data_IF_665206157732
#
_entry.id   IF_665206157732
#
_cell.length_a   1.000
_cell.length_b   1.000
_cell.length_c   1.000
_cell.angle_alpha   90.00
_cell.angle_beta   90.00
_cell.angle_gamma   90.00
#
_symmetry.space_group_name_H-M   'P 1'
#
loop_
_entity.id
_entity.type
_entity.pdbx_description
1 polymer ?
#
# COMPACT_ATOMS: atom_id res chain seq x y z
N UNK A 1 -24.13 -10.54 -0.35
CA UNK A 1 -23.45 -10.84 -1.33
C UNK A 1 -22.31 -12.16 -1.36
N UNK A 2 -22.44 -12.48 -2.71
CA UNK A 2 -21.65 -13.50 -3.44
C UNK A 2 -19.81 -12.96 -2.58
N UNK A 3 -19.32 -14.45 -2.10
CA UNK A 3 -18.12 -14.09 -1.80
C UNK A 3 -16.86 -13.70 -2.91
N UNK A 4 -17.35 -14.09 -3.88
CA UNK A 4 -16.51 -14.48 -5.51
C UNK A 4 -17.12 -12.70 -5.88
N UNK A 5 -17.84 -11.87 -5.92
CA UNK A 5 -18.01 -11.00 -6.09
C UNK A 5 -17.44 -9.82 -5.60
N UNK A 6 -17.05 -9.75 -3.78
CA UNK A 6 -17.01 -9.01 -2.94
C UNK A 6 -15.59 -9.19 -2.96
N UNK A 7 -15.10 -9.82 -3.36
CA UNK A 7 -13.13 -10.20 -4.09
C UNK A 7 -13.08 -9.65 -4.92
N UNK A 8 -13.99 -9.47 -6.27
CA UNK A 8 -13.09 -8.92 -7.16
C UNK A 8 -13.56 -7.45 -7.35
N UNK A 9 -14.65 -6.73 -6.14
CA UNK A 9 -14.53 -5.43 -6.14
C UNK A 9 -13.30 -4.89 -5.13
N UNK A 10 -13.03 -6.11 -4.20
CA UNK A 10 -11.80 -5.59 -3.81
C UNK A 10 -10.26 -5.42 -4.70
N UNK A 11 -10.31 -5.99 -5.26
CA UNK A 11 -9.33 -6.66 -6.09
C UNK A 11 -9.01 -5.23 -7.63
N UNK A 12 -10.09 -4.72 -8.46
CA UNK A 12 -10.64 -3.92 -9.09
C UNK A 12 -9.88 -2.83 -8.49
N UNK A 13 -10.46 -2.57 -7.12
CA UNK A 13 -10.24 -1.16 -6.46
C UNK A 13 -8.23 -1.31 -6.22
N UNK A 14 -7.69 -2.13 -6.13
CA UNK A 14 -6.17 -2.64 -5.65
C UNK A 14 -5.97 -1.78 -6.68
N UNK A 15 -6.29 -2.71 -7.75
CA UNK A 15 -5.31 -2.85 -9.12
C UNK A 15 -4.98 -1.34 -9.73
N UNK A 16 -6.13 0.08 -8.96
CA UNK A 16 -6.25 1.16 -9.80
C UNK A 16 -4.64 1.90 -8.98
N UNK A 17 -4.26 1.49 -7.73
CA UNK A 17 -3.44 2.10 -7.24
C UNK A 17 -1.78 0.91 -7.03
N UNK A 18 -2.28 -0.62 -7.28
CA UNK A 18 -1.39 -1.50 -7.18
C UNK A 18 0.08 -1.16 -7.88
N UNK A 19 -0.28 -1.02 -8.89
CA UNK A 19 1.42 -0.23 -9.53
C UNK A 19 2.18 0.76 -9.05
N UNK A 20 1.77 1.75 -8.64
CA UNK A 20 2.05 2.58 -8.02
C UNK A 20 2.79 2.06 -6.21
N UNK A 21 2.01 1.64 -6.19
CA UNK A 21 2.14 1.57 -4.32
C UNK A 21 2.90 0.30 -4.36
N UNK A 22 3.20 -1.23 -5.40
CA UNK A 22 4.45 -1.65 -5.58
C UNK A 22 5.26 -1.14 -5.33
N UNK A 23 5.52 -0.48 -6.97
CA UNK A 23 6.69 0.80 -7.20
C UNK A 23 7.50 1.00 -5.76
N UNK A 24 6.71 1.62 -5.17
CA UNK A 24 6.94 2.08 -4.01
C UNK A 24 7.78 1.31 -3.00
N UNK A 25 7.19 0.43 -2.54
CA UNK A 25 7.37 -1.09 -2.09
C UNK A 25 8.75 -1.47 -2.50
N UNK A 26 8.77 -2.01 -3.77
CA UNK A 26 9.67 -2.11 -3.91
C UNK A 26 11.32 -1.31 -4.36
N UNK A 27 11.00 -0.27 -4.55
CA UNK A 27 11.92 0.71 -4.72
C UNK A 27 12.64 1.05 -2.97
N UNK A 28 11.78 0.70 -1.58
CA UNK A 28 12.05 0.61 -0.28
C UNK A 28 12.87 -0.22 -0.38
N UNK A 29 12.28 -1.23 -0.35
CA UNK A 29 12.82 -2.76 -0.47
C UNK A 29 14.71 -2.59 -0.81
N UNK A 30 14.63 -2.03 -1.97
CA UNK A 30 16.02 -2.14 -2.85
C UNK A 30 16.86 -1.46 -2.12
N UNK A 31 16.36 0.02 -1.49
CA UNK A 31 17.12 0.85 -0.62
C UNK A 31 17.59 -0.14 0.27
N UNK A 32 17.28 -0.63 1.02
CA UNK A 32 17.41 -1.50 2.32
C UNK A 32 18.31 -2.64 2.00
N UNK A 33 18.25 -3.22 0.54
CA UNK A 33 19.30 -4.08 -0.12
C UNK A 33 20.34 -3.36 -0.04
N UNK A 34 20.46 -2.53 -0.58
CA UNK A 34 21.77 -1.91 -0.33
C UNK A 34 22.31 -1.73 0.52
N UNK A 35 21.73 -0.65 1.28
CA UNK A 35 22.32 -0.02 2.76
C UNK A 35 22.53 -1.04 3.53
N UNK A 36 21.62 -2.36 3.75
CA UNK A 36 22.18 -3.78 4.57
C UNK A 36 23.59 -3.83 4.65
N UNK A 37 24.35 -3.54 4.00
CA UNK A 37 25.59 -4.04 4.29
C UNK A 37 26.75 -2.83 4.84
N UNK A 38 26.10 -1.64 5.27
CA UNK A 38 26.16 -0.57 6.38
C UNK A 38 26.43 -0.48 7.43
N UNK A 39 26.59 0.21 8.54
CA UNK A 39 26.44 -0.18 10.06
C UNK A 39 25.09 0.06 10.32
N UNK A 40 24.84 -0.83 11.39
CA UNK A 40 23.18 -0.83 11.64
C UNK A 40 22.50 0.23 12.17
N UNK A 41 23.23 1.22 12.87
CA UNK A 41 22.81 2.77 12.49
C UNK A 41 21.98 3.32 11.92
N UNK A 42 22.58 3.11 10.29
CA UNK A 42 22.16 3.36 9.19
C UNK A 42 21.38 2.58 8.61
N UNK A 43 20.71 1.28 9.26
CA UNK A 43 19.81 1.00 9.09
C UNK A 43 19.19 1.09 9.40
N UNK A 44 18.51 1.36 10.43
CA UNK A 44 17.92 1.91 11.54
C UNK A 44 16.86 3.25 10.79
N UNK A 45 17.45 3.91 10.71
CA UNK A 45 17.26 5.62 10.01
C UNK A 45 16.74 4.95 8.98
N UNK A 46 17.16 4.09 7.81
CA UNK A 46 16.28 3.74 6.38
C UNK A 46 14.94 3.04 6.70
N UNK A 47 14.88 2.28 7.73
CA UNK A 47 13.67 1.63 8.25
C UNK A 47 12.89 2.77 8.65
N UNK A 48 13.03 3.96 9.29
CA UNK A 48 12.32 4.79 9.78
C UNK A 48 11.90 6.09 8.60
N UNK A 49 12.75 6.23 7.70
CA UNK A 49 12.89 7.40 6.88
C UNK A 49 11.74 6.52 5.71
N UNK A 50 11.44 5.00 5.37
CA UNK A 50 11.60 4.68 4.16
C UNK A 50 9.57 4.38 4.99
N UNK A 51 9.69 4.09 6.05
CA UNK A 51 8.39 3.62 6.81
C UNK A 51 7.51 5.19 7.16
N UNK A 52 7.84 6.54 7.48
CA UNK A 52 7.03 7.30 6.93
C UNK A 52 6.65 7.63 5.69
N UNK A 53 7.82 7.42 4.95
CA UNK A 53 7.79 7.96 3.47
C UNK A 53 6.37 7.18 3.06
N UNK A 54 6.52 5.94 2.99
CA UNK A 54 5.25 5.03 2.83
C UNK A 54 3.94 5.23 3.89
N UNK A 55 4.20 5.68 4.78
CA UNK A 55 2.40 6.36 5.52
C UNK A 55 2.14 7.44 4.80
N UNK A 56 3.14 8.32 4.15
CA UNK A 56 2.97 10.01 3.39
C UNK A 56 2.26 9.12 2.32
N UNK A 57 2.90 8.41 1.44
CA UNK A 57 2.12 7.92 0.13
C UNK A 57 1.08 7.41 0.23
N UNK A 58 0.79 6.81 0.89
CA UNK A 58 -0.72 6.19 1.96
C UNK A 58 -1.55 7.26 1.71
N UNK A 59 -1.19 7.87 2.61
CA UNK A 59 -2.39 9.68 2.31
C UNK A 59 -2.35 10.25 1.24
N UNK A 60 -1.48 10.22 0.69
CA UNK A 60 -1.45 10.91 -0.56
C UNK A 60 -2.41 10.25 -1.99
N UNK A 61 -2.47 8.80 -1.49
CA UNK A 61 -3.06 8.11 -2.71
C UNK A 61 -4.25 8.44 -2.20
N UNK A 62 -4.88 8.28 -0.58
CA UNK A 62 -6.00 7.98 0.02
C UNK A 62 -6.82 9.94 -0.82
N UNK A 63 -6.12 10.77 -0.94
CA UNK A 63 -6.38 12.19 -0.69
C UNK A 63 -6.31 12.39 -2.63
N UNK A 64 -5.63 12.18 -3.34
CA UNK A 64 -5.80 12.23 -4.63
C UNK A 64 -6.93 11.26 -5.11
N UNK A 65 -7.05 9.71 -4.68
CA UNK A 65 -8.44 8.95 -4.96
C UNK A 65 -9.52 9.71 -4.06
N UNK A 66 -9.48 10.33 -2.95
CA UNK A 66 -10.98 10.97 -2.94
C UNK A 66 -11.49 11.93 -3.62
N UNK A 67 -10.51 12.81 -4.22
CA UNK A 67 -10.37 14.35 -5.16
C UNK A 67 -10.88 13.50 -6.55
N UNK A 68 -9.95 12.06 -7.43
CA UNK A 68 -10.53 11.54 -8.72
C UNK A 68 -11.67 10.23 -8.97
N UNK A 69 -11.75 9.58 -7.72
CA UNK A 69 -12.68 8.53 -7.70
C UNK A 69 -13.87 9.09 -6.74
N UNK A 70 -14.74 10.02 -6.45
CA UNK A 70 -15.54 10.60 -5.97
C UNK A 70 -16.93 9.85 -6.45
N UNK A 71 -17.13 9.74 -8.18
CA UNK A 71 -18.13 8.91 -8.38
C UNK A 71 -17.96 7.33 -8.57
N UNK A 72 -16.45 7.17 -8.60
CA UNK A 72 -16.74 5.32 -8.58
C UNK A 72 -17.07 5.31 -6.78
N UNK A 73 -16.97 6.19 -5.61
CA UNK A 73 -17.38 5.42 -4.33
C UNK A 73 -18.88 5.68 -4.47
N UNK A 74 -20.17 6.31 -5.24
CA UNK A 74 -21.28 6.20 -5.14
C UNK A 74 -21.64 4.56 -5.93
N UNK A 75 -20.40 3.94 -6.58
CA UNK A 75 -20.72 2.79 -7.29
C UNK A 75 -20.85 2.03 -6.34
N UNK A 76 -19.45 1.20 -5.24
CA UNK A 76 -19.62 0.84 -4.33
C UNK A 76 -20.25 0.87 -3.29
N UNK A 77 -20.82 2.57 -2.84
CA UNK A 77 -21.94 2.71 -2.06
C UNK A 77 -23.49 2.19 -1.87
N UNK A 78 -23.50 2.12 -3.59
CA UNK A 78 -25.00 1.36 -4.51
C UNK A 78 -25.15 -0.13 -4.52
N UNK A 79 -23.71 -0.42 -4.28
CA UNK A 79 -23.54 -2.29 -3.70
C UNK A 79 -23.54 -2.49 -2.34
N UNK A 80 -23.48 -1.76 -1.60
CA UNK A 80 -23.65 -1.61 -0.34
C UNK A 80 -22.32 -1.85 0.88
N UNK A 81 -21.07 -1.62 -0.16
CA UNK A 81 -19.79 -1.45 0.20
C UNK A 81 -19.57 -0.76 1.05
N UNK A 82 -19.21 -0.34 2.65
CA UNK A 82 -18.52 0.50 3.07
C UNK A 82 -17.42 1.30 2.07
N UNK A 83 -16.84 2.28 1.93
CA UNK A 83 -15.77 3.24 1.69
C UNK A 83 -14.44 2.77 2.18
N UNK A 84 -15.13 2.81 3.75
CA UNK A 84 -13.91 3.04 4.50
C UNK A 84 -13.69 1.21 5.09
N UNK A 85 -14.47 0.53 4.48
CA UNK A 85 -13.79 -1.25 4.58
C UNK A 85 -12.54 -1.03 3.14
N UNK A 86 -13.39 -0.88 1.92
CA UNK A 86 -12.49 -1.27 0.83
C UNK A 86 -11.28 -0.44 1.05
N UNK A 87 -10.95 1.43 2.01
CA UNK A 87 -9.85 1.24 2.23
C UNK A 87 -8.82 0.75 3.02
N UNK A 88 -9.73 0.10 4.10
CA UNK A 88 -8.29 -0.47 4.95
C UNK A 88 -8.24 -1.52 4.73
N UNK A 89 -9.19 -2.52 3.71
CA UNK A 89 -8.47 -3.57 3.33
C UNK A 89 -7.01 -3.41 2.05
N UNK A 90 -7.21 -2.36 1.38
CA UNK A 90 -6.49 -2.07 0.68
C UNK A 90 -4.91 -1.37 0.99
N UNK A 91 -5.02 -0.70 1.98
CA UNK A 91 -3.95 -0.06 3.18
C UNK A 91 -3.11 -1.37 3.87
N UNK A 92 -3.75 -2.04 4.72
CA UNK A 92 -3.40 -3.26 5.06
C UNK A 92 -2.64 -4.26 3.91
N UNK A 93 -3.44 -4.45 3.45
CA UNK A 93 -2.48 -5.99 2.11
C UNK A 93 -1.54 -4.56 1.65
N UNK A 94 -1.35 -3.72 1.00
CA UNK A 94 -0.25 -2.45 0.70
C UNK A 94 0.94 -2.44 2.13
N UNK A 95 0.26 -2.14 3.30
CA UNK A 95 1.45 -2.25 4.08
C UNK A 95 2.01 -3.44 4.80
N UNK A 96 1.34 -4.72 4.51
CA UNK A 96 1.76 -6.19 4.97
C UNK A 96 2.98 -6.52 3.30
N UNK A 97 2.53 -6.11 2.34
CA UNK A 97 3.38 -6.13 0.90
C UNK A 97 4.78 -5.04 1.36
N UNK A 98 4.77 -4.00 1.78
CA UNK A 98 6.16 -2.89 2.27
C UNK A 98 6.56 -4.00 3.36
N UNK A 99 6.09 -4.57 4.06
CA UNK A 99 6.35 -5.49 5.85
C UNK A 99 7.24 -6.45 4.82
N UNK A 100 6.45 -7.45 3.96
CA UNK A 100 6.92 -8.31 3.50
C UNK A 100 8.75 -7.87 2.57
N UNK A 101 8.75 -7.09 1.50
CA UNK A 101 9.64 -6.32 0.89
C UNK A 101 10.90 -6.44 1.81
N UNK A 102 10.62 -5.37 2.73
CA UNK A 102 11.59 -4.87 4.11
C UNK A 102 11.98 -6.07 4.40
N UNK A 103 11.30 -7.09 5.72
CA UNK A 103 12.04 -8.41 5.29
C UNK A 103 12.94 -9.24 4.87
N UNK A 104 12.41 -9.26 3.60
CA UNK A 104 12.79 -10.31 2.02
C UNK A 104 14.39 -9.22 2.47
N UNK A 105 14.19 -7.71 2.03
CA UNK A 105 15.68 -7.37 1.66
C UNK A 105 16.63 -7.16 3.21
N UNK A 106 16.38 -7.13 4.23
CA UNK A 106 16.65 -7.76 5.30
C UNK A 106 17.90 -8.62 5.67
N UNK A 107 16.57 -10.28 4.78
CA UNK A 107 17.37 -11.56 5.30
C UNK A 107 18.01 -11.83 3.93
N UNK A 108 17.74 -11.49 2.55
CA UNK A 108 18.36 -11.64 1.96
C UNK A 108 19.94 -10.85 1.44
#
# INVERSE_FOLDING_TARGET
>A
MDVKRGVRLYVSFYEMFAASALAVSLACGLIMFIYRMKSPAVVAVIVVATFWFKVATMVFIRFTAKRKLGHFFYYYKNVGMSSRRLWSVALAFDFLTYVGCMLIAYQL
#
